data_IF_315435742504
#
_entry.id   IF_315435742504
#
_cell.length_a   1.000
_cell.length_b   1.000
_cell.length_c   1.000
_cell.angle_alpha   90.00
_cell.angle_beta   90.00
_cell.angle_gamma   90.00
#
_symmetry.space_group_name_H-M   'P 1'
#
loop_
_entity.id
_entity.type
_entity.pdbx_description
1 polymer ?
#
# COMPACT_ATOMS: atom_id res chain seq x y z
N UNK A 1 -33.12 28.33 -7.43
CA UNK A 1 -31.88 28.16 -8.05
C UNK A 1 -31.16 28.59 -6.77
N UNK A 2 -30.41 27.49 -6.06
CA UNK A 2 -29.69 27.48 -4.51
C UNK A 2 -28.16 26.92 -5.37
N UNK A 3 -26.76 27.79 -5.88
CA UNK A 3 -26.03 27.34 -6.21
C UNK A 3 -25.49 27.34 -4.49
N UNK A 4 -25.13 25.98 -4.38
CA UNK A 4 -24.51 25.72 -3.13
C UNK A 4 -23.02 25.19 -3.41
N UNK A 5 -21.96 26.72 -3.20
CA UNK A 5 -20.99 26.84 -3.67
C UNK A 5 -19.65 26.29 -2.94
N UNK A 6 -20.25 25.43 -1.85
CA UNK A 6 -19.78 24.78 -0.96
C UNK A 6 -18.49 24.32 -1.36
N UNK A 7 -17.06 24.04 -0.92
CA UNK A 7 -16.17 23.80 -0.97
C UNK A 7 -16.13 22.36 -0.26
N UNK A 8 -16.11 21.68 -1.69
CA UNK A 8 -15.80 20.09 -1.39
C UNK A 8 -14.85 19.29 -1.49
N UNK A 9 -14.24 18.37 -0.95
CA UNK A 9 -13.00 17.50 -0.57
C UNK A 9 -13.46 16.17 -1.74
N UNK A 10 -11.98 15.88 -2.22
CA UNK A 10 -12.03 14.66 -3.04
C UNK A 10 -11.80 13.56 -2.57
N UNK A 11 -12.46 12.27 -2.87
CA UNK A 11 -11.97 11.16 -2.30
C UNK A 11 -11.59 10.38 -3.56
N UNK A 12 -10.82 9.53 -3.54
CA UNK A 12 -10.22 8.33 -4.91
C UNK A 12 -10.20 7.25 -3.58
N UNK A 13 -10.59 6.44 -4.52
CA UNK A 13 -10.37 4.83 -3.78
C UNK A 13 -9.42 3.76 -4.91
N UNK A 14 -8.75 3.16 -4.00
CA UNK A 14 -7.96 2.43 -4.84
C UNK A 14 -8.28 1.10 -4.62
N UNK A 15 -8.21 -0.09 -5.84
CA UNK A 15 -8.71 -1.45 -5.31
C UNK A 15 -8.22 -2.08 -5.72
N UNK A 16 -6.99 -1.98 -6.47
CA UNK A 16 -5.79 -2.40 -6.73
C UNK A 16 -4.14 -2.43 -6.10
N UNK A 17 -4.33 -3.01 -5.03
CA UNK A 17 -3.46 -2.54 -4.08
C UNK A 17 -2.44 -3.64 -3.97
N UNK A 18 -1.72 -4.07 -5.13
CA UNK A 18 -0.81 -5.43 -5.21
C UNK A 18 0.72 -4.88 -4.02
N UNK A 19 1.02 -3.53 -4.66
CA UNK A 19 2.14 -3.53 -3.62
C UNK A 19 2.28 -3.28 -2.07
N UNK A 20 0.99 -2.86 -1.72
CA UNK A 20 0.78 -2.81 -0.06
C UNK A 20 0.51 -4.04 0.19
N UNK A 21 -0.09 -5.25 -0.51
CA UNK A 21 0.02 -6.49 0.04
C UNK A 21 0.79 -6.99 0.17
N UNK A 22 1.71 -7.08 -1.03
CA UNK A 22 3.45 -7.41 -1.45
C UNK A 22 4.36 -7.31 0.19
N UNK A 23 4.42 -6.25 0.20
CA UNK A 23 5.25 -5.40 1.10
C UNK A 23 4.50 -6.26 2.52
N UNK A 24 3.45 -6.56 2.96
CA UNK A 24 2.68 -6.36 4.03
C UNK A 24 3.15 -8.08 4.18
N UNK A 25 2.97 -9.26 2.86
CA UNK A 25 3.40 -10.22 2.57
C UNK A 25 4.93 -10.77 3.49
N UNK A 26 5.58 -9.95 2.76
CA UNK A 26 6.80 -10.05 3.22
C UNK A 26 7.45 -9.70 4.48
N UNK A 27 6.64 -8.77 5.31
CA UNK A 27 6.70 -8.44 6.76
C UNK A 27 6.38 -9.42 7.66
N UNK A 28 5.00 -10.44 7.33
CA UNK A 28 4.18 -10.91 7.71
C UNK A 28 5.11 -12.09 7.92
N UNK A 29 5.22 -12.90 6.28
CA UNK A 29 6.51 -13.81 6.38
C UNK A 29 7.48 -14.11 7.12
N UNK A 30 8.40 -13.27 6.75
CA UNK A 30 9.18 -13.47 7.52
C UNK A 30 9.66 -13.00 9.21
N UNK A 31 8.43 -12.34 9.76
CA UNK A 31 8.05 -11.85 10.66
C UNK A 31 9.18 -10.86 11.26
N UNK A 32 9.20 -9.94 10.39
CA UNK A 32 10.05 -8.44 10.99
C UNK A 32 10.17 -7.64 11.72
N UNK A 33 10.78 -7.46 13.05
CA UNK A 33 10.89 -6.10 13.60
C UNK A 33 10.59 -5.10 13.44
N UNK A 34 9.14 -4.63 12.89
CA UNK A 34 8.97 -3.13 12.78
C UNK A 34 8.91 -2.64 14.15
N UNK A 35 9.69 -1.08 13.77
CA UNK A 35 9.23 -0.21 14.78
C UNK A 35 7.78 0.42 14.99
N UNK A 36 7.42 0.57 16.56
CA UNK A 36 6.39 1.18 16.49
C UNK A 36 5.61 2.22 15.76
N UNK A 37 4.84 2.33 14.81
CA UNK A 37 4.29 3.49 13.76
C UNK A 37 3.28 3.75 13.57
N UNK A 38 2.25 4.60 13.70
CA UNK A 38 0.93 4.26 13.43
C UNK A 38 0.61 4.13 11.98
N UNK A 39 1.62 4.33 11.13
CA UNK A 39 1.26 3.60 9.33
C UNK A 39 1.40 2.27 9.62
N UNK A 40 1.67 1.67 10.34
CA UNK A 40 2.09 0.05 10.16
C UNK A 40 0.59 -0.26 10.57
N UNK A 41 -0.04 -1.26 9.93
CA UNK A 41 -1.36 -1.76 9.45
C UNK A 41 -1.51 -3.28 10.22
N UNK A 42 -1.96 -3.45 10.87
CA UNK A 42 -1.84 -4.97 11.49
C UNK A 42 -1.58 -6.59 10.43
N UNK A 43 -1.29 -7.07 10.96
CA UNK A 43 -0.73 -8.24 10.50
C UNK A 43 -1.81 -8.56 9.47
N UNK A 44 -1.69 -9.54 8.32
CA UNK A 44 -2.32 -9.70 6.98
C UNK A 44 -3.59 -10.88 7.32
N UNK A 45 -4.91 -10.67 6.81
CA UNK A 45 -5.92 -11.62 7.03
C UNK A 45 -5.70 -12.76 5.95
N UNK A 46 -5.44 -14.24 7.31
CA UNK A 46 -5.39 -15.32 6.14
C UNK A 46 -3.99 -16.42 6.36
N UNK A 47 -3.40 -17.02 5.89
CA UNK A 47 -2.15 -18.16 6.05
C UNK A 47 -1.21 -17.06 5.15
N UNK A 48 -0.48 -17.16 5.64
CA UNK A 48 1.28 -16.48 5.33
C UNK A 48 2.13 -17.94 5.48
N UNK A 49 3.19 -18.35 4.57
CA UNK A 49 4.60 -18.79 4.62
C UNK A 49 5.07 -18.51 5.94
N UNK A 50 5.59 -19.66 6.66
CA UNK A 50 6.54 -19.17 7.27
C UNK A 50 8.49 -19.04 7.11
N UNK A 51 8.50 -17.97 6.76
CA UNK A 51 9.81 -17.60 6.36
C UNK A 51 10.67 -17.18 7.04
N UNK A 52 10.09 -16.89 8.64
CA UNK A 52 11.53 -16.44 9.70
C UNK A 52 12.31 -17.00 10.30
N UNK A 53 13.08 -18.41 9.63
CA UNK A 53 13.94 -18.93 9.77
C UNK A 53 15.15 -18.58 8.54
N UNK A 54 14.67 -17.44 7.51
CA UNK A 54 15.56 -16.83 6.65
C UNK A 54 16.68 -16.05 7.06
N UNK A 55 15.88 -15.38 7.88
CA UNK A 55 16.88 -13.68 9.04
C UNK A 55 17.86 -14.57 9.83
N UNK A 56 18.94 -14.13 10.20
CA UNK A 56 19.22 -14.17 11.86
C UNK A 56 18.42 -13.53 12.46
N UNK A 57 18.22 -14.12 13.59
CA UNK A 57 17.87 -13.39 14.84
C UNK A 57 17.45 -11.98 15.15
N UNK A 58 19.13 -11.32 15.15
CA UNK A 58 19.87 -10.33 15.07
C UNK A 58 19.55 -9.35 13.74
N UNK A 59 18.58 -9.71 12.53
CA UNK A 59 18.90 -9.14 11.29
C UNK A 59 17.39 -8.56 11.21
N UNK A 60 16.16 -9.54 12.22
CA UNK A 60 14.79 -8.62 12.36
C UNK A 60 14.73 -7.30 12.24
N UNK A 61 15.33 -7.09 12.95
CA UNK A 61 15.32 -5.15 13.66
C UNK A 61 15.22 -4.20 12.68
N UNK A 62 16.85 -4.73 12.11
CA UNK A 62 17.19 -3.71 10.74
C UNK A 62 16.32 -4.24 9.48
N UNK A 63 15.51 -5.46 9.02
CA UNK A 63 15.16 -5.51 8.20
C UNK A 63 13.49 -5.14 8.01
N UNK A 64 13.23 -5.16 9.41
CA UNK A 64 12.08 -4.12 9.83
C UNK A 64 11.86 -2.93 9.23
N UNK A 65 13.15 -2.07 9.75
CA UNK A 65 13.16 -0.51 9.97
C UNK A 65 13.59 -0.17 8.30
N UNK A 66 14.26 -1.08 7.46
CA UNK A 66 14.49 -0.77 5.99
C UNK A 66 12.97 -1.13 5.41
N UNK A 67 11.79 -1.77 5.94
CA UNK A 67 10.87 -2.23 5.39
C UNK A 67 10.02 -1.16 5.52
N UNK A 68 9.68 -0.39 7.02
CA UNK A 68 9.20 0.66 7.00
C UNK A 68 9.67 1.99 6.10
N UNK A 69 10.63 2.06 6.10
CA UNK A 69 10.79 3.36 5.05
C UNK A 69 10.18 3.08 3.66
N UNK A 70 10.64 1.45 3.27
CA UNK A 70 10.05 1.71 2.34
C UNK A 70 8.22 1.51 1.97
N UNK A 71 7.72 0.77 3.13
CA UNK A 71 6.10 1.15 2.76
C UNK A 71 5.77 2.54 3.30
N UNK A 72 6.45 3.51 3.25
CA UNK A 72 6.70 4.87 3.45
C UNK A 72 6.68 5.23 2.25
N UNK A 73 7.22 4.65 1.14
CA UNK A 73 7.80 5.10 -0.19
C UNK A 73 5.94 4.49 -0.88
N UNK A 74 5.89 3.06 -0.73
CA UNK A 74 4.91 2.56 -1.33
C UNK A 74 3.62 3.59 -1.45
N UNK A 75 3.48 3.91 0.02
CA UNK A 75 2.12 4.60 0.06
C UNK A 75 2.26 6.02 -0.07
N UNK A 76 3.07 6.61 -0.50
CA UNK A 76 3.24 7.90 -1.08
C UNK A 76 2.92 7.73 -2.66
N UNK A 77 3.65 6.79 -3.12
CA UNK A 77 3.46 6.25 -4.75
C UNK A 77 1.76 6.04 -4.55
N UNK A 78 1.34 4.94 -4.36
CA UNK A 78 0.16 4.55 -4.26
C UNK A 78 -1.11 5.61 -4.32
N UNK A 79 -0.75 6.84 -2.89
CA UNK A 79 -1.45 7.64 -2.95
C UNK A 79 -1.68 8.57 -4.29
N UNK A 80 -0.59 8.89 -4.51
CA UNK A 80 -0.66 9.55 -5.75
C UNK A 80 -0.81 9.18 -7.06
N UNK A 81 -0.85 7.80 -7.22
CA UNK A 81 -1.46 6.86 -8.21
C UNK A 81 -2.75 6.78 -8.14
N UNK A 82 -3.18 7.10 -6.76
CA UNK A 82 -5.43 7.20 -6.64
C UNK A 82 -5.62 8.64 -7.14
N UNK A 83 -4.88 9.28 -6.25
CA UNK A 83 -5.14 10.84 -6.33
C UNK A 83 -4.90 11.34 -7.93
N UNK A 84 -4.43 10.95 -8.99
CA UNK A 84 -4.00 11.23 -10.30
C UNK A 84 -3.09 12.29 -10.04
N UNK A 85 -2.23 12.57 -8.80
CA UNK A 85 -0.87 13.38 -9.05
C UNK A 85 0.13 12.89 -9.14
N UNK A 86 0.10 12.01 -10.00
CA UNK A 86 1.53 11.48 -10.65
C UNK A 86 1.60 12.35 -11.94
N UNK A 87 2.70 13.01 -11.92
CA UNK A 87 2.86 13.65 -13.43
C UNK A 87 3.73 12.68 -14.37
N UNK A 88 2.77 12.57 -15.25
CA UNK A 88 3.18 11.45 -16.18
C UNK A 88 3.53 12.23 -18.23
N UNK A 89 4.12 11.66 -18.66
CA UNK A 89 4.45 12.18 -20.15
C UNK A 89 3.00 12.46 -20.55
N UNK A 90 3.21 13.15 -21.86
CA UNK A 90 1.67 12.83 -22.83
C UNK A 90 2.12 12.03 -23.75
N UNK A 91 1.01 11.22 -23.91
CA UNK A 91 0.94 9.62 -24.89
C UNK A 91 0.14 8.98 -24.40
N UNK A 92 -0.24 7.70 -25.28
CA UNK A 92 -1.53 6.79 -25.37
C UNK A 92 -0.56 6.03 -24.64
N UNK A 93 0.39 5.32 -24.31
CA UNK A 93 0.87 4.76 -23.22
C UNK A 93 1.79 5.09 -22.40
N UNK A 94 2.02 6.42 -22.24
CA UNK A 94 3.17 7.09 -21.38
C UNK A 94 2.73 6.76 -19.61
N UNK A 95 1.22 7.06 -19.48
CA UNK A 95 0.83 6.66 -18.01
C UNK A 95 1.59 5.09 -17.35
N UNK A 96 0.69 4.06 -18.29
CA UNK A 96 0.85 2.87 -18.42
C UNK A 96 2.70 2.37 -18.38
N UNK A 97 3.48 3.14 -19.35
CA UNK A 97 4.66 3.06 -19.28
C UNK A 97 5.64 3.67 -17.75
N UNK A 98 4.93 5.00 -17.54
CA UNK A 98 5.91 5.58 -16.30
C UNK A 98 4.94 4.41 -14.69
N UNK A 99 4.10 4.12 -14.99
CA UNK A 99 3.55 3.08 -13.77
C UNK A 99 4.31 1.81 -14.01
N UNK A 100 4.76 1.47 -15.26
CA UNK A 100 6.03 0.02 -15.21
C UNK A 100 7.13 0.44 -14.45
N UNK A 101 7.54 2.03 -14.54
CA UNK A 101 9.40 2.28 -14.23
C UNK A 101 9.22 2.44 -12.66
N UNK A 102 8.07 2.78 -12.18
CA UNK A 102 7.93 3.26 -10.76
C UNK A 102 7.83 2.38 -9.81
N UNK A 103 7.05 1.44 -10.97
CA UNK A 103 6.89 0.14 -9.92
C UNK A 103 7.99 -0.85 -9.71
N UNK A 104 8.97 -0.72 -11.11
CA UNK A 104 10.43 -1.19 -11.02
C UNK A 104 11.44 -0.96 -9.82
N UNK A 105 11.02 0.55 -9.94
CA UNK A 105 12.03 1.44 -8.95
C UNK A 105 11.86 1.09 -7.82
N UNK A 106 10.32 0.76 -7.27
CA UNK A 106 9.96 0.05 -6.05
C UNK A 106 10.19 -1.40 -5.60
N UNK A 107 10.03 -1.96 -6.89
CA UNK A 107 9.85 -3.55 -6.76
C UNK A 107 10.41 -3.71 -8.34
N UNK A 108 12.10 -3.96 -8.71
CA UNK A 108 12.25 -4.38 -10.03
C UNK A 108 12.22 -6.18 -9.58
N UNK A 109 10.94 -6.93 -9.58
CA UNK A 109 11.02 -8.44 -9.46
C UNK A 109 11.71 -8.80 -11.22
N UNK A 110 12.50 -9.63 -11.39
CA UNK A 110 12.64 -10.44 -10.06
C UNK A 110 14.18 -10.29 -9.31
N UNK A 111 14.77 -9.18 -10.08
CA UNK A 111 16.40 -9.05 -9.55
C UNK A 111 16.89 -8.25 -8.30
N UNK A 112 15.56 -7.29 -7.84
CA UNK A 112 14.93 -6.33 -6.54
C UNK A 112 16.45 -5.91 -6.63
N UNK A 113 16.95 -5.31 -7.83
CA UNK A 113 18.16 -4.57 -7.70
C UNK A 113 17.50 -3.19 -6.76
N UNK A 114 16.54 -2.51 -6.93
CA UNK A 114 15.51 -1.41 -6.13
C UNK A 114 15.80 -1.62 -4.74
N UNK A 115 16.00 -3.13 -4.23
CA UNK A 115 16.26 -3.06 -2.62
C UNK A 115 17.78 -3.40 -2.43
N UNK A 116 18.80 -2.94 -3.42
CA UNK A 116 20.04 -3.09 -3.21
C UNK A 116 20.96 -2.46 -1.78
N UNK A 117 20.02 -1.55 -2.05
CA UNK A 117 20.64 -0.09 -0.66
C UNK A 117 19.63 -1.01 0.69
N UNK A 118 19.17 -1.87 0.43
CA UNK A 118 18.48 -2.50 2.08
C UNK A 118 18.58 -3.78 1.51
N UNK A 119 19.72 -4.43 2.08
CA UNK A 119 20.46 -5.69 1.99
C UNK A 119 19.25 -6.82 2.58
N UNK A 120 19.35 -6.61 3.89
CA UNK A 120 18.19 -7.19 4.73
C UNK A 120 16.69 -7.25 4.25
N UNK A 121 16.04 -6.54 4.27
CA UNK A 121 14.95 -6.40 3.20
C UNK A 121 15.14 -7.17 2.11
N UNK A 122 15.78 -6.82 1.02
CA UNK A 122 16.32 -7.69 0.03
C UNK A 122 16.40 -9.12 0.07
N UNK A 123 16.82 -9.40 1.24
CA UNK A 123 16.76 -10.77 1.10
C UNK A 123 15.42 -11.38 1.82
N UNK A 124 14.74 -11.32 2.63
CA UNK A 124 13.46 -11.11 2.98
C UNK A 124 12.34 -11.02 1.77
N UNK A 125 12.09 -10.16 1.01
CA UNK A 125 12.02 -10.14 -0.39
C UNK A 125 12.19 -11.11 -1.10
N UNK A 126 13.38 -11.56 -1.59
CA UNK A 126 13.68 -12.88 -2.18
C UNK A 126 13.65 -14.26 -2.02
N UNK A 127 13.12 -14.31 -1.05
CA UNK A 127 12.54 -15.94 0.49
C UNK A 127 11.21 -15.93 -0.48
N UNK A 128 10.72 -14.67 -0.20
CA UNK A 128 9.16 -14.19 0.40
C UNK A 128 8.43 -14.22 -1.17
N UNK A 129 9.56 -13.95 -2.74
CA UNK A 129 8.81 -13.44 -3.53
C UNK A 129 7.72 -14.37 -4.71
N UNK A 130 7.63 -15.54 -4.43
CA UNK A 130 7.12 -16.43 -5.35
C UNK A 130 5.48 -16.78 -4.46
N UNK A 131 5.90 -16.81 -3.23
CA UNK A 131 5.01 -16.54 -2.35
C UNK A 131 3.99 -15.59 -2.07
N UNK A 132 4.42 -15.06 -2.22
CA UNK A 132 4.17 -13.24 -2.01
C UNK A 132 2.88 -12.93 -3.56
N UNK A 133 3.66 -13.62 -4.36
CA UNK A 133 3.46 -12.87 -6.07
C UNK A 133 1.58 -13.98 -6.06
N UNK A 134 1.97 -15.36 -5.60
CA UNK A 134 1.32 -16.74 -5.34
C UNK A 134 -0.05 -15.65 -4.43
N UNK A 135 0.26 -15.16 -3.20
CA UNK A 135 -0.72 -14.92 -2.10
C UNK A 135 -1.58 -13.70 -2.57
N UNK A 136 -0.95 -12.74 -3.21
CA UNK A 136 -1.61 -12.20 -4.15
C UNK A 136 -2.55 -12.16 -5.28
N UNK A 137 -2.53 -13.25 -6.05
CA UNK A 137 -2.66 -13.55 -6.86
C UNK A 137 -4.19 -14.52 -6.52
N UNK A 138 -3.76 -15.08 -5.03
CA UNK A 138 -5.33 -15.88 -4.63
C UNK A 138 -5.79 -14.85 -4.49
N UNK A 139 -5.61 -14.08 -3.52
CA UNK A 139 -6.12 -12.95 -2.62
C UNK A 139 -7.45 -11.92 -4.01
N UNK A 140 -6.47 -11.36 -4.83
CA UNK A 140 -7.28 -10.96 -6.07
C UNK A 140 -8.55 -11.71 -6.51
N UNK A 141 -8.19 -12.92 -6.68
CA UNK A 141 -9.24 -13.81 -7.72
C UNK A 141 -10.38 -13.92 -6.27
N UNK A 142 -9.95 -14.06 -4.78
CA UNK A 142 -11.46 -13.81 -4.01
C UNK A 142 -11.62 -12.71 -3.83
N UNK A 143 -11.23 -11.31 -4.06
CA UNK A 143 -12.18 -10.38 -4.23
C UNK A 143 -12.97 -10.39 -5.11
N UNK A 144 -12.20 -10.46 -6.29
CA UNK A 144 -13.23 -10.45 -7.88
C UNK A 144 -14.60 -11.55 -7.59
N UNK A 145 -14.21 -12.40 -6.60
CA UNK A 145 -15.01 -13.23 -6.37
C UNK A 145 -16.51 -12.65 -5.58
N UNK A 146 -16.34 -12.00 -4.57
CA UNK A 146 -17.51 -11.05 -3.39
C UNK A 146 -17.92 -10.41 -4.63
N UNK A 147 -19.49 -10.24 -3.83
CA UNK A 147 -20.19 -9.25 -4.08
C UNK A 147 -19.64 -7.73 -4.71
N UNK A 148 -19.80 -6.75 -5.59
CA UNK A 148 -19.39 -5.83 -5.75
C UNK A 148 -19.31 -4.68 -5.18
N UNK A 149 -20.92 -5.02 -4.12
CA UNK A 149 -21.65 -4.31 -3.64
C UNK A 149 -20.67 -4.38 -2.47
N UNK A 150 -20.65 -5.52 -1.94
CA UNK A 150 -19.82 -5.39 -0.70
C UNK A 150 -18.27 -4.84 -0.94
N UNK A 151 -18.02 -4.51 -1.77
CA UNK A 151 -16.70 -3.73 -2.19
C UNK A 151 -16.79 -2.63 -1.52
N UNK A 152 -17.54 -1.56 -1.67
CA UNK A 152 -18.06 -0.40 -1.68
C UNK A 152 -17.39 -0.03 0.25
N UNK A 153 -17.33 1.24 -0.05
CA UNK A 153 -16.65 1.92 1.34
C UNK A 153 -17.93 2.86 2.00
N UNK A 154 -19.02 2.13 1.16
CA UNK A 154 -20.59 3.20 2.27
C UNK A 154 -20.43 3.34 3.24
N UNK A 155 -19.91 2.07 4.04
CA UNK A 155 -19.84 1.90 5.83
C UNK A 155 -19.06 2.51 5.78
N UNK A 156 -17.95 3.32 5.93
CA UNK A 156 -17.29 3.62 6.16
C UNK A 156 -17.22 5.31 6.67
N UNK A 157 -17.25 5.53 7.53
CA UNK A 157 -17.97 7.41 7.75
C UNK A 157 -16.54 7.67 7.61
N UNK A 158 -16.42 8.23 5.71
CA UNK A 158 -15.61 8.90 5.35
C UNK A 158 -15.38 10.73 5.52
N UNK A 159 -16.84 11.00 5.47
CA UNK A 159 -17.42 12.20 6.15
C UNK A 159 -16.56 12.76 7.52
N UNK A 160 -16.60 11.98 8.47
CA UNK A 160 -16.34 12.07 10.00
C UNK A 160 -14.73 11.99 9.59
N UNK A 161 -13.99 11.39 8.79
CA UNK A 161 -12.65 10.99 8.56
C UNK A 161 -12.18 12.50 8.06
N UNK A 162 -12.63 12.76 7.12
CA UNK A 162 -12.06 13.56 6.18
C UNK A 162 -12.66 15.45 7.49
N UNK A 163 -13.46 15.43 8.14
CA UNK A 163 -13.51 16.64 8.92
C UNK A 163 -12.57 16.73 10.23
N UNK A 164 -11.85 15.40 10.41
CA UNK A 164 -10.87 15.11 11.60
C UNK A 164 -9.33 15.59 10.68
N UNK A 165 -9.36 14.93 9.72
CA UNK A 165 -7.98 15.73 8.90
C UNK A 165 -8.35 17.51 8.79
N UNK A 166 -9.12 18.09 7.90
CA UNK A 166 -9.30 19.08 7.90
C UNK A 166 -9.22 19.75 9.22
N UNK A 167 -9.47 19.82 10.74
CA UNK A 167 -9.89 20.17 11.33
C UNK A 167 -8.21 20.06 12.51
N UNK A 168 -7.62 19.13 12.06
CA UNK A 168 -6.11 18.57 12.28
C UNK A 168 -5.17 19.73 11.97
N UNK A 169 -5.18 19.40 9.90
CA UNK A 169 -4.32 20.26 9.15
C UNK A 169 -4.73 21.85 9.34
N UNK A 170 -5.55 22.09 9.54
CA UNK A 170 -6.07 23.46 9.55
C UNK A 170 -6.17 24.14 8.02
N UNK A 171 -6.76 23.29 7.41
CA UNK A 171 -6.99 23.51 6.31
C UNK A 171 -8.41 23.63 5.62
N UNK A 172 -8.63 24.26 4.57
CA UNK A 172 -9.98 24.35 4.30
C UNK A 172 -10.32 23.30 3.53
N UNK A 173 -11.81 22.38 3.71
CA UNK A 173 -12.18 21.47 3.20
C UNK A 173 -11.87 21.17 2.04
N UNK A 174 -11.89 22.09 0.63
CA UNK A 174 -11.59 21.80 -1.27
C UNK A 174 -10.36 22.17 -1.33
N UNK A 175 -9.02 22.37 0.36
CA UNK A 175 -7.84 21.80 -0.35
C UNK A 175 -7.86 20.06 -0.22
N UNK A 176 -8.61 19.64 0.91
CA UNK A 176 -8.46 17.97 1.15
C UNK A 176 -8.33 17.20 -0.13
N UNK A 177 -7.23 16.30 -0.37
CA UNK A 177 -7.47 15.59 -1.47
C UNK A 177 -7.27 14.09 -0.92
N UNK A 178 -7.90 12.73 -0.74
CA UNK A 178 -7.82 11.49 -0.05
C UNK A 178 -7.42 10.79 -1.16
N UNK A 179 -6.62 9.56 -0.58
CA UNK A 179 -6.61 8.64 -1.08
C UNK A 179 -7.51 7.50 -0.23
N UNK A 180 -8.06 6.75 -0.36
CA UNK A 180 -8.36 5.59 0.04
C UNK A 180 -7.88 4.28 -0.57
N UNK A 181 -6.69 3.41 0.43
CA UNK A 181 -6.71 1.95 -0.19
C UNK A 181 -7.20 0.96 0.88
N UNK A 182 -7.67 -0.26 0.42
CA UNK A 182 -8.39 -1.19 0.95
C UNK A 182 -7.26 -2.25 1.31
N UNK A 183 -7.22 -2.39 2.52
CA UNK A 183 -6.03 -3.56 2.73
C UNK A 183 -6.75 -4.69 3.66
N UNK A 184 -6.34 -5.54 3.37
CA UNK A 184 -6.87 -7.02 3.89
C UNK A 184 -6.19 -7.90 5.14
N UNK A 185 -6.21 -7.25 6.23
CA UNK A 185 -5.67 -7.14 7.78
C UNK A 185 -6.70 -7.81 8.39
N UNK A 186 -6.08 -8.50 9.54
CA UNK A 186 -6.94 -8.92 10.84
C UNK A 186 -7.39 -7.71 11.52
N UNK A 187 -8.67 -8.14 11.46
CA UNK A 187 -9.26 -6.98 12.53
C UNK A 187 -9.26 -7.40 14.56
N UNK A 188 -9.00 -6.57 14.87
CA UNK A 188 -9.19 -6.17 16.54
C UNK A 188 -10.72 -5.95 16.50
#
# INVERSE_FOLDING_TARGET
>A
MHSGDGESWRLAVGDKSDLLHTALYIRDSCRLDVPDDPSVPPPLDGEVSDHSGVLEPGVHLVAGSQWLSWWRQILVFEAAEVLGTLEVPDGPFARSDAMIIVREHLFDWPELEALASWSELGRAARVSRDDAVRWCGERGRHLLARDPRSRGLSHLPIAAIVQGIVQRAGVSPGRVRAAVSILGVRGD
#
